data_IF_943673451314
#
_entry.id   IF_943673451314
#
_cell.length_a   1.000
_cell.length_b   1.000
_cell.length_c   1.000
_cell.angle_alpha   90.00
_cell.angle_beta   90.00
_cell.angle_gamma   90.00
#
_symmetry.space_group_name_H-M   'P 1'
#
loop_
_entity.id
_entity.type
_entity.pdbx_description
1 polymer ?
#
# COMPACT_ATOMS: atom_id res chain seq x y z
N UNK A 1 -2.67 -17.94 8.37
CA UNK A 1 -2.82 -17.20 8.42
C UNK A 1 -2.29 -15.82 7.20
N UNK A 2 -3.49 -15.01 6.24
CA UNK A 2 -3.19 -14.26 5.52
C UNK A 2 -2.72 -13.22 5.58
N UNK A 3 -1.87 -12.92 4.95
CA UNK A 3 -1.16 -11.00 5.42
C UNK A 3 -1.95 -9.80 3.90
N UNK A 4 -2.89 -9.58 4.38
CA UNK A 4 -3.22 -8.30 2.89
C UNK A 4 -2.42 -6.73 3.26
N UNK A 5 -1.53 -5.95 2.48
CA UNK A 5 -0.83 -5.33 2.48
C UNK A 5 -1.41 -4.15 1.36
N UNK A 6 -2.62 -3.13 1.99
CA UNK A 6 -3.14 -2.29 1.48
C UNK A 6 -2.24 -0.63 1.32
N UNK A 7 -1.71 -0.42 0.14
CA UNK A 7 -0.76 0.29 -0.31
C UNK A 7 -1.21 1.96 -0.89
N UNK A 8 -0.58 3.02 0.56
CA UNK A 8 -1.22 4.34 0.04
C UNK A 8 -2.49 4.79 -0.39
N UNK A 9 -3.83 4.29 -0.01
CA UNK A 9 -5.01 4.73 -0.19
C UNK A 9 -5.53 5.72 0.04
N UNK A 10 -4.81 6.79 -0.29
CA UNK A 10 -4.89 8.33 0.61
C UNK A 10 -5.31 9.22 -0.39
N UNK A 11 -6.30 9.86 -0.12
CA UNK A 11 -6.74 11.02 -0.70
C UNK A 11 -6.42 11.82 -1.65
N UNK A 12 -5.36 12.07 -1.62
CA UNK A 12 -3.90 12.65 -2.21
C UNK A 12 -3.84 12.38 -3.95
N UNK A 13 -3.69 10.22 -3.59
CA UNK A 13 -3.11 9.52 -4.55
C UNK A 13 -4.51 8.77 -5.33
N UNK A 14 -5.93 9.44 -4.71
CA UNK A 14 -7.56 9.15 -5.05
C UNK A 14 -7.70 9.90 -5.99
N UNK A 15 -8.40 11.28 -5.26
CA UNK A 15 -8.97 12.45 -5.80
C UNK A 15 -8.52 13.98 -4.98
N UNK A 16 -7.11 13.67 -4.86
CA UNK A 16 -6.72 14.97 -4.67
C UNK A 16 -5.47 15.08 -5.72
N UNK A 17 -4.60 16.49 -5.08
CA UNK A 17 -3.21 16.82 -5.58
C UNK A 17 -2.52 15.65 -7.32
N UNK A 18 -2.39 14.38 -6.16
CA UNK A 18 -1.90 13.57 -7.68
C UNK A 18 -3.04 12.51 -8.07
N UNK A 19 -4.42 12.62 -7.68
CA UNK A 19 -5.64 11.80 -7.84
C UNK A 19 -5.66 11.75 -9.50
N UNK A 20 -6.41 10.14 -9.93
CA UNK A 20 -6.30 9.99 -11.29
C UNK A 20 -7.76 9.14 -11.33
N UNK A 21 -8.69 9.05 -12.25
CA UNK A 21 -9.98 8.57 -12.20
C UNK A 21 -9.47 7.07 -12.84
N UNK A 22 -8.60 6.22 -12.45
CA UNK A 22 -7.98 5.14 -12.71
C UNK A 22 -8.42 4.79 -11.01
N UNK A 23 -7.38 5.91 -9.91
CA UNK A 23 -7.19 5.47 -8.69
C UNK A 23 -8.62 5.18 -8.22
N UNK A 24 -9.53 6.38 -8.55
CA UNK A 24 -10.94 6.30 -7.80
C UNK A 24 -11.60 4.94 -8.65
N UNK A 25 -11.50 4.62 -9.54
CA UNK A 25 -12.25 3.43 -9.97
C UNK A 25 -11.58 2.05 -9.31
N UNK A 26 -10.88 2.01 -8.77
CA UNK A 26 -10.13 0.38 -7.36
C UNK A 26 -10.81 0.45 -6.50
N UNK A 27 -11.14 2.53 -6.15
CA UNK A 27 -11.61 2.09 -4.29
C UNK A 27 -12.81 1.02 -3.94
N UNK A 28 -14.12 1.14 -4.87
CA UNK A 28 -14.55 -0.15 -4.59
C UNK A 28 -14.58 -1.25 -5.00
N UNK A 29 -13.30 -1.74 -4.97
CA UNK A 29 -12.91 -2.95 -5.10
C UNK A 29 -11.99 -3.53 -4.28
N UNK A 30 -11.02 -1.88 -3.46
CA UNK A 30 -9.96 -1.97 -2.31
C UNK A 30 -11.23 -2.45 -1.04
N UNK A 31 -12.12 -1.48 -1.27
CA UNK A 31 -13.86 -1.91 -0.34
C UNK A 31 -14.04 -3.56 -0.34
N UNK A 32 -14.50 -3.87 -1.18
CA UNK A 32 -14.82 -5.36 -1.46
C UNK A 32 -13.75 -6.36 -0.59
N UNK A 33 -12.46 -6.04 -0.78
CA UNK A 33 -11.68 -6.93 -0.50
C UNK A 33 -10.94 -6.66 1.15
N UNK A 34 -11.25 -5.67 1.57
CA UNK A 34 -11.54 -5.89 2.64
C UNK A 34 -12.61 -5.82 4.18
N UNK A 35 -14.12 -5.98 3.23
CA UNK A 35 -15.16 -6.76 3.30
C UNK A 35 -15.05 -7.86 3.52
N UNK A 36 -14.53 -8.55 2.65
CA UNK A 36 -14.41 -10.05 1.99
C UNK A 36 -13.42 -10.95 3.07
N UNK A 37 -12.83 -9.71 3.61
CA UNK A 37 -11.84 -10.32 4.62
C UNK A 37 -11.85 -11.57 5.52
N UNK A 38 -11.43 -12.64 5.72
CA UNK A 38 -12.13 -13.39 6.72
C UNK A 38 -11.06 -12.82 8.35
N UNK A 39 -11.41 -13.71 10.00
CA UNK A 39 -11.01 -13.62 10.97
C UNK A 39 -9.29 -14.17 10.78
N UNK A 40 -9.15 -14.61 10.02
CA UNK A 40 -8.06 -15.33 9.60
C UNK A 40 -7.04 -14.52 8.57
N UNK A 41 -7.46 -13.33 7.82
CA UNK A 41 -6.63 -12.21 7.76
C UNK A 41 -6.44 -10.88 8.54
N UNK A 42 -4.74 -10.59 8.53
CA UNK A 42 -4.00 -9.23 8.95
C UNK A 42 -4.41 -8.40 7.76
N UNK A 43 -5.33 -7.19 8.23
CA UNK A 43 -4.59 -6.09 7.22
C UNK A 43 -3.50 -4.92 7.76
N UNK A 44 -3.20 -4.70 6.86
CA UNK A 44 -2.00 -3.56 7.08
C UNK A 44 -2.33 -2.74 5.63
N UNK A 45 -1.34 -1.24 6.71
CA UNK A 45 -2.06 -0.19 5.65
C UNK A 45 -1.02 0.46 5.49
N UNK A 46 -0.24 1.15 4.32
CA UNK A 46 0.93 2.10 4.67
C UNK A 46 0.01 3.72 3.95
N UNK A 47 0.99 4.52 4.71
CA UNK A 47 0.67 5.79 4.52
C UNK A 47 1.50 6.67 4.24
N UNK A 48 1.89 7.38 2.71
CA UNK A 48 3.16 8.00 1.81
C UNK A 48 2.77 9.27 2.86
N UNK A 49 4.01 9.99 3.56
CA UNK A 49 3.80 11.16 4.76
C UNK A 49 5.19 12.27 4.22
N UNK A 50 4.65 12.97 3.95
CA UNK A 50 5.84 13.98 3.88
C UNK A 50 5.63 15.23 5.16
N UNK A 51 6.78 15.89 5.36
CA UNK A 51 7.07 16.86 6.22
C UNK A 51 7.67 18.27 5.70
N UNK A 52 7.59 19.14 6.68
CA UNK A 52 7.49 20.46 6.01
C UNK A 52 9.11 20.88 5.66
N UNK A 53 9.59 19.95 5.24
CA UNK A 53 11.15 19.71 4.47
C UNK A 53 11.15 19.23 3.42
N UNK A 54 10.05 18.59 2.35
CA UNK A 54 9.54 17.78 1.48
C UNK A 54 10.65 18.69 0.76
N UNK A 55 10.16 20.07 0.36
CA UNK A 55 10.76 20.87 -1.05
C UNK A 55 12.81 20.27 -0.83
N UNK A 56 13.40 20.00 0.48
CA UNK A 56 14.59 19.31 0.13
C UNK A 56 15.27 18.29 0.14
N UNK A 57 13.71 17.75 0.25
CA UNK A 57 14.26 16.07 -0.40
C UNK A 57 14.39 16.01 -1.85
N UNK A 58 14.90 14.84 -2.09
CA UNK A 58 15.33 14.14 -3.38
C UNK A 58 13.35 14.30 -4.43
N UNK A 59 12.68 14.01 -3.60
CA UNK A 59 11.42 13.81 -4.12
C UNK A 59 11.16 14.83 -4.30
N UNK A 60 10.90 15.81 -3.16
CA UNK A 60 10.20 17.53 -3.79
C UNK A 60 11.16 18.09 -4.73
N UNK A 61 12.03 17.72 -4.89
CA UNK A 61 13.00 18.35 -6.36
C UNK A 61 12.56 18.10 -7.75
N UNK A 62 12.18 16.51 -7.27
CA UNK A 62 11.61 16.14 -8.78
C UNK A 62 10.13 15.99 -9.26
N UNK A 63 9.53 15.97 -7.80
CA UNK A 63 8.04 15.41 -8.23
C UNK A 63 7.67 17.10 -6.98
N UNK A 64 7.54 18.50 -7.78
CA UNK A 64 7.52 19.60 -6.77
C UNK A 64 6.02 20.49 -7.05
N UNK A 65 5.19 18.68 -5.97
CA UNK A 65 3.53 18.74 -6.16
C UNK A 65 3.18 18.60 -4.53
N UNK A 66 2.90 19.40 -3.83
CA UNK A 66 2.58 18.81 -2.39
C UNK A 66 1.48 17.83 -2.09
N UNK A 67 1.94 16.80 -1.64
CA UNK A 67 0.78 15.74 -1.59
C UNK A 67 1.02 15.02 0.06
N UNK A 68 0.44 14.29 0.71
CA UNK A 68 0.29 13.31 1.37
C UNK A 68 1.28 13.98 2.35
N UNK A 69 0.84 15.28 3.24
CA UNK A 69 1.59 15.96 4.15
C UNK A 69 0.91 16.11 5.57
N UNK A 70 1.53 15.66 6.28
CA UNK A 70 0.98 14.81 7.69
C UNK A 70 -0.15 15.28 8.25
N UNK A 71 -0.65 15.13 8.99
CA UNK A 71 -2.00 15.48 9.14
C UNK A 71 -2.61 16.38 8.40
N UNK A 72 -2.95 16.49 6.86
CA UNK A 72 -3.41 16.90 6.41
C UNK A 72 -4.62 15.73 5.98
N UNK A 73 -5.72 16.29 5.02
CA UNK A 73 -6.85 15.64 4.81
C UNK A 73 -6.79 14.68 3.81
N UNK A 74 -5.86 15.54 2.50
CA UNK A 74 -4.75 14.61 1.40
C UNK A 74 -4.32 13.90 2.34
N UNK A 75 -3.44 13.49 3.24
CA UNK A 75 -2.67 12.59 3.69
C UNK A 75 -3.60 11.10 4.56
N UNK A 76 -4.76 11.44 4.86
CA UNK A 76 -5.93 10.45 5.32
C UNK A 76 -6.16 9.44 4.65
N UNK A 77 -6.25 8.03 5.04
CA UNK A 77 -6.96 6.83 4.02
C UNK A 77 -8.23 7.88 3.65
N UNK A 78 -8.36 6.97 2.42
CA UNK A 78 -10.34 7.52 1.83
C UNK A 78 -10.98 7.12 3.02
N UNK A 79 -11.75 7.70 2.74
CA UNK A 79 -13.24 7.69 3.90
C UNK A 79 -13.93 5.82 3.75
N UNK A 80 -14.33 5.76 2.18
CA UNK A 80 -14.95 4.34 2.07
C UNK A 80 -14.28 2.73 2.69
N UNK A 81 -12.82 3.46 2.74
CA UNK A 81 -11.30 2.42 3.05
C UNK A 81 -11.56 2.32 4.43
N UNK A 82 -10.89 3.50 4.92
CA UNK A 82 -10.87 3.34 6.54
C UNK A 82 -12.69 2.67 7.16
N UNK A 83 -13.46 3.17 6.56
CA UNK A 83 -14.80 2.97 7.00
C UNK A 83 -15.17 1.35 6.95
N UNK A 84 -14.75 0.84 5.73
CA UNK A 84 -14.67 -0.85 5.46
C UNK A 84 -13.74 -1.18 6.79
N UNK A 85 -12.78 -1.14 6.97
CA UNK A 85 -11.72 -1.38 8.02
C UNK A 85 -12.62 -1.51 9.05
N UNK A 86 -13.01 -0.15 9.45
CA UNK A 86 -14.16 0.02 11.08
C UNK A 86 -15.11 -1.26 11.13
N UNK A 87 -15.46 -1.30 10.11
CA UNK A 87 -16.56 -2.55 10.06
C UNK A 87 -16.34 -3.90 10.01
N UNK A 88 -15.13 -3.91 9.67
CA UNK A 88 -14.44 -5.18 9.68
C UNK A 88 -12.97 -5.19 10.53
N UNK A 89 -12.55 -4.70 11.99
CA UNK A 89 -11.64 -4.98 12.28
C UNK A 89 -10.83 -6.13 12.36
N UNK A 90 -9.43 -6.56 11.52
CA UNK A 90 -9.11 -7.50 12.16
C UNK A 90 -8.09 -7.57 13.05
N UNK A 91 -7.17 -8.12 13.29
CA UNK A 91 -6.37 -8.48 14.32
C UNK A 91 -5.32 -7.24 14.06
N UNK A 92 -5.68 -6.27 15.61
CA UNK A 92 -4.66 -5.06 16.08
C UNK A 92 -3.24 -5.33 16.16
N UNK A 93 -2.22 -4.88 15.59
CA UNK A 93 -1.10 -5.19 15.87
C UNK A 93 -0.64 -4.06 17.01
N UNK A 94 0.14 -4.22 17.88
CA UNK A 94 1.18 -3.76 19.12
C UNK A 94 2.53 -3.84 18.61
N UNK A 95 2.92 -3.12 17.79
CA UNK A 95 3.99 -2.86 17.05
C UNK A 95 4.29 -1.15 17.34
N UNK A 96 5.55 -0.84 17.65
CA UNK A 96 5.39 0.81 18.13
C UNK A 96 5.69 1.55 16.60
N UNK A 97 5.97 0.90 15.69
CA UNK A 97 6.43 1.57 14.02
C UNK A 97 4.61 1.14 13.55
N UNK A 98 3.80 0.89 14.31
CA UNK A 98 2.43 1.13 13.35
C UNK A 98 1.48 2.23 14.47
N UNK A 99 1.09 3.41 13.67
CA UNK A 99 0.57 4.19 13.95
C UNK A 99 -1.25 4.11 13.59
N UNK A 100 -1.84 4.23 14.58
CA UNK A 100 -3.60 4.22 14.65
C UNK A 100 -3.88 2.71 13.64
N UNK A 101 -3.56 1.94 14.91
CA UNK A 101 -3.97 0.57 14.70
C UNK A 101 -3.01 -0.12 13.44
N UNK A 102 -3.44 -0.96 12.58
CA UNK A 102 -2.23 -1.16 11.72
C UNK A 102 -1.71 -0.20 10.57
N UNK A 103 -1.91 0.50 11.01
CA UNK A 103 -1.39 1.96 9.59
C UNK A 103 0.58 2.29 9.96
N UNK A 104 1.23 2.05 8.89
CA UNK A 104 2.96 2.10 8.93
C UNK A 104 2.43 3.11 7.73
N UNK A 105 3.42 4.30 8.55
CA UNK A 105 3.85 5.63 7.74
C UNK A 105 5.03 5.30 7.04
N UNK A 106 5.64 5.93 5.79
CA UNK A 106 6.67 5.78 5.14
C UNK A 106 6.61 7.00 4.39
N UNK A 107 8.00 7.61 4.27
CA UNK A 107 8.81 8.70 3.80
C UNK A 107 9.00 8.67 2.13
N UNK A 108 8.73 7.81 1.88
CA UNK A 108 9.70 7.37 0.29
C UNK A 108 8.37 6.07 0.11
N UNK A 109 8.87 5.80 -1.63
CA UNK A 109 8.16 4.73 -2.03
C UNK A 109 7.66 2.94 -1.71
N UNK A 110 8.92 2.79 -0.98
CA UNK A 110 9.43 1.31 -0.27
C UNK A 110 9.28 1.69 1.17
N UNK A 111 8.67 1.16 1.98
CA UNK A 111 8.30 0.89 3.60
C UNK A 111 9.76 0.12 4.09
N UNK A 112 10.82 0.43 4.87
CA UNK A 112 11.84 -0.37 5.23
C UNK A 112 10.92 -0.80 6.78
N UNK A 113 10.18 -0.02 7.49
CA UNK A 113 9.08 -0.59 8.64
C UNK A 113 8.09 -1.12 8.45
N UNK A 114 7.68 -1.68 7.25
CA UNK A 114 6.87 -2.55 6.55
C UNK A 114 7.61 -4.33 6.51
N UNK A 115 8.74 -3.57 5.82
CA UNK A 115 10.23 -4.90 5.93
C UNK A 115 10.62 -5.54 7.13
N UNK A 116 10.83 -4.68 7.87
CA UNK A 116 11.19 -5.34 8.89
C UNK A 116 10.21 -5.87 9.80
N UNK A 117 9.15 -5.37 9.99
CA UNK A 117 8.07 -6.17 10.27
C UNK A 117 8.16 -7.43 10.21
N UNK A 118 7.70 -7.46 8.25
CA UNK A 118 8.02 -9.04 7.69
C UNK A 118 8.69 -10.02 7.98
N UNK A 119 9.79 -9.66 8.09
CA UNK A 119 11.46 -10.13 8.61
C UNK A 119 10.89 -10.96 9.90
N UNK A 120 10.71 -10.09 10.25
CA UNK A 120 10.42 -10.40 12.27
C UNK A 120 8.88 -11.58 12.19
N UNK A 121 8.05 -11.09 11.59
CA UNK A 121 6.86 -12.23 11.69
C UNK A 121 6.17 -12.36 10.44
N UNK A 122 6.91 -12.09 9.71
CA UNK A 122 6.51 -13.22 7.89
C UNK A 122 6.36 -14.71 8.21
N UNK A 123 7.07 -15.49 8.87
CA UNK A 123 6.55 -16.56 9.56
C UNK A 123 5.02 -17.20 9.85
N UNK A 124 4.61 -16.59 10.39
CA UNK A 124 3.18 -16.45 10.77
C UNK A 124 1.85 -16.20 9.90
N UNK A 125 2.90 -16.06 8.48
CA UNK A 125 1.77 -15.74 7.03
C UNK A 125 1.88 -16.83 6.10
N UNK A 126 1.12 -17.40 5.94
CA UNK A 126 1.01 -18.32 4.80
C UNK A 126 1.06 -17.75 3.49
N UNK A 127 0.47 -16.71 3.25
CA UNK A 127 0.60 -15.86 2.18
C UNK A 127 0.64 -14.37 2.55
N UNK A 128 1.24 -13.06 1.21
CA UNK A 128 0.82 -11.97 1.64
C UNK A 128 0.64 -11.89 0.16
N UNK A 129 -0.92 -10.54 0.49
CA UNK A 129 -1.34 -10.53 -0.91
C UNK A 129 -1.00 -8.63 -0.81
N UNK A 130 -0.76 -8.23 -1.92
CA UNK A 130 -1.11 -6.49 -1.84
C UNK A 130 -1.49 -5.86 -3.02
N UNK A 131 -2.07 -5.11 -2.69
CA UNK A 131 -2.91 -3.58 -3.42
C UNK A 131 -2.69 -2.26 -3.05
N UNK A 132 -3.69 -1.70 -4.42
CA UNK A 132 -3.26 -0.13 -3.57
C UNK A 132 -2.58 0.64 -4.47
N UNK A 133 -2.23 1.88 -4.23
CA UNK A 133 -1.34 2.83 -5.35
C UNK A 133 0.08 3.07 -4.94
N UNK A 134 0.61 3.80 -5.80
CA UNK A 134 0.52 3.66 -7.43
C UNK A 134 1.28 2.20 -7.77
N UNK A 135 0.80 1.50 -8.71
CA UNK A 135 1.39 -0.06 -9.45
C UNK A 135 3.18 0.31 -9.49
N UNK A 136 2.99 1.23 -10.01
CA UNK A 136 4.17 1.30 -10.64
C UNK A 136 5.64 2.35 -9.96
N UNK A 137 5.26 2.44 -8.91
CA UNK A 137 5.89 3.43 -7.92
C UNK A 137 5.68 2.65 -6.17
N UNK A 138 4.76 3.05 -5.60
CA UNK A 138 5.09 2.30 -4.14
C UNK A 138 4.58 1.07 -3.60
N UNK A 139 3.67 0.68 -5.04
CA UNK A 139 3.14 -0.87 -4.71
C UNK A 139 4.70 -2.25 -5.19
N UNK A 140 4.72 -1.65 -6.36
CA UNK A 140 6.21 -2.64 -7.23
C UNK A 140 7.20 -2.28 -6.21
N UNK A 141 7.70 -1.21 -4.91
CA UNK A 141 8.59 -1.24 -4.68
C UNK A 141 8.59 -1.50 -3.53
N UNK A 142 7.16 -1.92 -2.22
CA UNK A 142 7.00 -2.35 -1.08
C UNK A 142 6.98 -3.95 -1.57
N UNK A 143 6.81 -4.46 -2.91
CA UNK A 143 6.20 -5.77 -3.68
C UNK A 143 7.69 -6.68 -3.50
N UNK A 144 8.99 -5.45 -4.29
CA UNK A 144 10.07 -6.60 -4.47
C UNK A 144 10.69 -6.43 -3.47
N UNK A 145 10.64 -5.62 -2.64
CA UNK A 145 11.37 -5.72 -0.62
C UNK A 145 10.70 -6.84 -0.49
N UNK A 146 9.44 -6.94 -0.33
CA UNK A 146 8.90 -8.44 0.58
C UNK A 146 9.14 -9.34 -0.04
N UNK A 147 9.46 -9.64 -1.51
CA UNK A 147 9.93 -10.73 -2.44
C UNK A 147 11.40 -11.07 -1.48
N UNK A 148 12.31 -9.69 -1.67
CA UNK A 148 13.82 -9.82 -1.41
C UNK A 148 14.08 -10.30 0.24
N UNK A 149 12.87 -9.78 0.86
CA UNK A 149 12.82 -10.17 2.45
C UNK A 149 12.37 -11.75 2.57
N UNK A 150 11.23 -12.19 1.72
CA UNK A 150 10.83 -13.52 2.28
C UNK A 150 10.39 -13.82 0.92
N UNK A 151 12.19 -14.92 0.67
CA UNK A 151 11.96 -15.32 -0.99
C UNK A 151 10.84 -16.77 -0.95
N UNK A 152 10.75 -17.00 -0.26
CA UNK A 152 9.90 -18.52 -0.45
C UNK A 152 8.28 -18.32 0.04
N UNK A 153 7.94 -16.54 0.46
CA UNK A 153 6.98 -16.42 0.53
C UNK A 153 6.09 -16.42 -0.73
N UNK A 154 4.52 -17.15 -0.75
CA UNK A 154 3.79 -17.00 -2.09
C UNK A 154 3.25 -15.18 -1.63
N UNK A 155 3.65 -14.88 -3.05
CA UNK A 155 3.19 -13.41 -3.06
C UNK A 155 2.29 -13.30 -3.98
N UNK A 156 0.82 -12.15 -3.95
CA UNK A 156 -0.03 -11.99 -4.65
C UNK A 156 -0.14 -10.98 -4.99
N UNK A 157 -0.64 -10.02 -5.96
CA UNK A 157 -0.72 -8.64 -6.35
C UNK A 157 -1.88 -8.58 -6.48
N UNK A 158 -3.07 -8.36 -6.45
CA UNK A 158 -4.80 -8.45 -7.01
C UNK A 158 -4.81 -6.69 -7.96
N UNK A 159 -4.44 -7.14 -9.27
CA UNK A 159 -4.38 -5.95 -10.71
C UNK A 159 -5.58 -5.26 -10.44
N UNK A 160 -6.59 -6.11 -10.04
CA UNK A 160 -7.88 -5.27 -10.45
C UNK A 160 -7.92 -4.10 -8.83
N UNK A 161 -7.59 -3.74 -7.60
CA UNK A 161 -7.30 -3.25 -6.80
C UNK A 161 -5.94 -2.46 -6.48
N UNK A 162 -5.49 -2.46 -7.93
CA UNK A 162 -4.08 -1.34 -7.93
C UNK A 162 -4.31 -0.38 -9.55
N UNK A 163 -3.96 0.85 -9.40
CA UNK A 163 -3.81 1.44 -10.37
C UNK A 163 -2.41 2.11 -10.54
N UNK A 164 -2.04 2.23 -11.77
CA UNK A 164 -0.69 2.97 -12.17
C UNK A 164 -0.84 4.74 -12.12
N UNK A 165 0.59 4.92 -12.44
CA UNK A 165 0.76 6.48 -13.20
C UNK A 165 -0.30 6.47 -14.45
N UNK A 166 0.03 5.89 -15.19
CA UNK A 166 -0.44 4.78 -16.63
C UNK A 166 -1.20 4.43 -16.53
N UNK A 167 -2.15 3.82 -17.83
CA UNK A 167 -2.14 2.44 -18.13
C UNK A 167 -0.51 1.22 -18.63
N UNK A 168 0.05 2.13 -19.23
CA UNK A 168 1.04 1.72 -20.18
C UNK A 168 2.38 0.94 -18.64
N UNK A 169 2.22 2.58 -17.87
CA UNK A 169 3.35 1.96 -16.70
C UNK A 169 2.95 0.77 -15.84
N UNK A 170 1.56 0.91 -15.73
CA UNK A 170 0.87 -0.41 -14.21
C UNK A 170 1.07 -1.45 -15.47
N UNK A 171 0.70 -1.65 -16.64
CA UNK A 171 0.75 -3.36 -17.14
C UNK A 171 2.43 -3.55 -17.47
N UNK A 172 3.47 -2.74 -17.44
CA UNK A 172 4.59 -3.09 -17.79
C UNK A 172 5.26 -3.39 -16.16
N UNK A 173 4.85 -2.90 -15.24
CA UNK A 173 5.20 -3.07 -14.30
C UNK A 173 4.61 -4.62 -13.25
N UNK A 174 3.47 -4.98 -13.91
CA UNK A 174 2.98 -6.33 -13.35
C UNK A 174 3.09 -7.21 -14.48
N UNK A 175 3.94 -6.84 -15.71
CA UNK A 175 4.87 -7.95 -16.07
C UNK A 175 6.20 -8.23 -15.45
N UNK A 176 7.00 -7.11 -14.88
CA UNK A 176 7.90 -6.80 -14.14
C UNK A 176 7.74 -7.95 -13.42
N UNK A 177 6.79 -7.72 -11.88
CA UNK A 177 6.66 -8.27 -10.75
C UNK A 177 6.34 -9.98 -11.42
N UNK A 178 5.59 -10.19 -12.01
CA UNK A 178 5.71 -11.63 -13.05
C UNK A 178 6.91 -12.36 -13.02
N UNK A 179 8.00 -11.70 -13.77
CA UNK A 179 8.89 -11.75 -13.81
C UNK A 179 9.91 -11.96 -12.76
N UNK A 180 9.64 -11.48 -11.15
CA UNK A 180 10.11 -11.70 -10.23
C UNK A 180 9.39 -12.43 -9.48
N UNK A 181 8.72 -13.54 -9.91
CA UNK A 181 7.59 -14.75 -9.32
C UNK A 181 6.40 -14.11 -8.30
N UNK A 182 6.21 -12.90 -8.34
CA UNK A 182 4.86 -12.73 -8.16
C UNK A 182 3.90 -12.76 -8.60
N UNK A 183 3.04 -13.19 -7.82
CA UNK A 183 1.58 -13.94 -8.77
C UNK A 183 0.64 -12.68 -8.79
N UNK A 184 0.20 -12.12 -10.02
CA UNK A 184 -0.68 -11.14 -10.30
C UNK A 184 -1.71 -11.76 -11.16
N UNK A 185 -3.22 -11.77 -10.43
CA UNK A 185 -4.53 -12.11 -10.29
C UNK A 185 -5.33 -10.63 -10.77
#
# INVERSE_FOLDING_TARGET
>A
MKLLVIIDMQNDFIDGSLGSDAAKAIVPNVVKKIEEADKNTLIIFTQDTHFSDYDDTLEGKLLPVYHCRYNTEGWMIHSDISEAWVDNPTNVIHDPEFIYGNTVIKTTFGSTHLMNFLIREGHNFDEIEFCGLCTDICVVSNVLMARAALPDMPITVDSSCCAGTTPEAHNATLTVMRSCQINVI
#
